data_IF_169688288483
#
_entry.id   IF_169688288483
#
_cell.length_a   1.000
_cell.length_b   1.000
_cell.length_c   1.000
_cell.angle_alpha   90.00
_cell.angle_beta   90.00
_cell.angle_gamma   90.00
#
_symmetry.space_group_name_H-M   'P 1'
#
loop_
_entity.id
_entity.type
_entity.pdbx_description
1 polymer ?
#
# COMPACT_ATOMS: atom_id res chain seq x y z
N UNK A 1 -19.16 -10.42 -3.95
CA UNK A 1 -18.28 -11.36 -4.27
C UNK A 1 -16.91 -10.72 -3.54
N UNK A 2 -16.27 -11.41 -2.59
CA UNK A 2 -14.78 -11.03 -2.18
C UNK A 2 -14.14 -12.03 -3.04
N UNK A 3 -13.14 -11.13 -3.68
CA UNK A 3 -11.80 -11.81 -4.46
C UNK A 3 -11.01 -11.59 -3.84
N UNK A 4 -10.24 -11.01 -3.17
CA UNK A 4 -9.30 -11.03 -2.15
C UNK A 4 -9.36 -10.57 -0.37
N UNK A 5 -8.38 -10.88 0.11
CA UNK A 5 -8.63 -10.09 1.63
C UNK A 5 -6.71 -9.63 1.89
N UNK A 6 -7.12 -8.08 2.06
CA UNK A 6 -6.07 -7.33 2.41
C UNK A 6 -5.65 -7.45 3.58
N UNK A 7 -4.32 -8.51 4.89
CA UNK A 7 -4.18 -8.16 5.98
C UNK A 7 -3.70 -6.76 6.83
N UNK A 8 -4.34 -6.08 7.25
CA UNK A 8 -4.18 -4.85 8.05
C UNK A 8 -3.93 -3.91 6.91
N UNK A 9 -3.40 -2.26 7.33
CA UNK A 9 -2.73 -1.23 6.10
C UNK A 9 -1.78 -0.98 7.01
N UNK A 10 -0.41 -0.17 5.91
CA UNK A 10 0.98 0.45 5.81
C UNK A 10 1.52 -0.31 7.77
N UNK A 11 1.61 -1.16 7.52
CA UNK A 11 2.28 -1.72 9.12
C UNK A 11 3.64 -0.93 8.96
N UNK A 12 4.37 -0.53 8.42
CA UNK A 12 5.78 -0.07 8.50
C UNK A 12 5.49 1.34 8.53
N UNK A 13 4.48 2.11 8.28
CA UNK A 13 4.25 3.63 8.93
C UNK A 13 3.49 3.63 10.38
N UNK A 14 4.08 4.53 11.03
CA UNK A 14 4.14 4.54 12.58
C UNK A 14 2.26 4.92 12.76
N UNK A 15 2.01 5.59 12.34
CA UNK A 15 0.30 5.69 12.32
C UNK A 15 -0.67 4.77 12.22
N UNK A 16 -0.34 3.45 11.95
CA UNK A 16 -0.89 2.19 11.60
C UNK A 16 -0.79 1.34 12.23
N UNK A 17 0.70 1.25 12.89
CA UNK A 17 1.53 0.31 13.69
C UNK A 17 2.29 0.64 14.48
N UNK A 18 2.05 0.62 15.65
CA UNK A 18 3.49 0.80 16.10
C UNK A 18 4.49 0.14 16.90
N UNK A 19 4.99 0.24 15.89
CA UNK A 19 6.52 -0.46 15.98
C UNK A 19 7.22 -0.19 16.99
N UNK A 20 7.10 1.03 17.69
CA UNK A 20 7.70 1.36 18.80
C UNK A 20 7.32 0.83 19.85
N UNK A 21 6.07 -0.22 19.84
CA UNK A 21 5.73 -1.57 20.86
C UNK A 21 6.00 -3.03 20.35
N UNK A 22 6.33 -2.68 19.08
CA UNK A 22 6.81 -4.19 18.34
C UNK A 22 7.48 -3.28 17.40
N UNK A 23 9.14 -3.56 17.95
CA UNK A 23 10.35 -2.59 17.08
C UNK A 23 11.01 -3.89 16.13
N UNK A 24 10.33 -4.52 15.99
CA UNK A 24 10.85 -6.04 15.31
C UNK A 24 9.40 -6.55 14.29
N UNK A 25 8.72 -6.11 14.21
CA UNK A 25 7.23 -6.08 14.20
C UNK A 25 6.86 -7.77 14.20
N UNK A 26 7.71 -8.71 15.33
CA UNK A 26 7.18 -9.82 15.77
C UNK A 26 5.80 -10.31 15.65
N UNK A 27 4.94 -8.65 16.47
CA UNK A 27 3.35 -9.07 16.66
C UNK A 27 3.11 -9.27 15.55
N UNK A 28 2.89 -7.93 14.83
CA UNK A 28 2.50 -8.03 13.01
C UNK A 28 2.18 -9.42 12.58
N UNK A 29 4.10 -9.85 12.00
CA UNK A 29 3.94 -11.10 11.41
C UNK A 29 3.35 -12.34 12.24
N UNK A 30 3.44 -12.17 13.98
CA UNK A 30 2.47 -13.08 14.44
C UNK A 30 0.68 -13.06 13.81
N UNK A 31 0.04 -11.54 14.03
CA UNK A 31 -1.27 -11.66 13.43
C UNK A 31 -1.54 -11.82 12.14
N UNK A 32 -0.11 -11.45 11.11
CA UNK A 32 -0.51 -12.25 10.06
C UNK A 32 -1.05 -13.39 9.72
N UNK A 33 -0.31 -14.45 10.22
CA UNK A 33 0.02 -15.89 10.04
C UNK A 33 -0.90 -16.21 10.74
N UNK A 34 -1.73 -15.79 11.67
CA UNK A 34 -2.68 -16.69 12.69
C UNK A 34 -4.65 -15.88 11.79
N UNK A 35 -4.67 -14.91 10.97
CA UNK A 35 -5.41 -14.44 10.53
C UNK A 35 -5.77 -15.41 9.06
N UNK A 36 -4.20 -15.35 8.36
CA UNK A 36 -4.18 -16.33 7.60
C UNK A 36 -4.43 -17.79 7.26
N UNK A 37 -4.17 -18.20 8.60
CA UNK A 37 -4.21 -19.24 9.16
C UNK A 37 -5.94 -19.74 8.79
N UNK A 38 -6.67 -18.81 10.44
CA UNK A 38 -7.75 -19.27 10.43
C UNK A 38 -8.72 -18.80 9.21
N UNK A 39 -8.44 -17.78 8.02
CA UNK A 39 -8.88 -17.71 6.69
C UNK A 39 -9.36 -18.84 6.00
N UNK A 40 -8.05 -19.89 5.80
CA UNK A 40 -7.51 -20.94 5.16
C UNK A 40 -8.64 -21.84 5.63
N UNK A 41 -8.54 -22.17 7.32
CA UNK A 41 -9.41 -23.20 8.04
C UNK A 41 -10.95 -22.73 7.66
N UNK A 42 -11.26 -22.09 7.34
CA UNK A 42 -12.44 -21.91 6.32
C UNK A 42 -12.89 -22.51 5.17
N UNK A 43 -12.06 -22.55 4.56
CA UNK A 43 -11.71 -23.04 3.23
C UNK A 43 -11.86 -22.21 2.06
N UNK A 44 -11.10 -20.96 2.76
CA UNK A 44 -11.30 -19.94 1.55
C UNK A 44 -10.32 -19.68 0.98
N UNK A 45 -10.53 -19.74 -0.47
CA UNK A 45 -8.65 -19.62 -1.50
C UNK A 45 -8.36 -18.50 -2.41
N UNK A 46 -9.38 -17.62 -2.05
CA UNK A 46 -9.22 -16.35 -2.39
C UNK A 46 -7.24 -16.21 -2.27
N UNK A 47 -6.74 -14.65 -2.91
CA UNK A 47 -5.70 -14.47 -2.62
C UNK A 47 -5.40 -13.94 -1.24
N UNK A 48 -4.76 -13.86 -0.31
CA UNK A 48 -4.05 -13.08 0.72
C UNK A 48 -3.07 -12.39 0.44
N UNK A 49 -3.31 -11.00 0.90
CA UNK A 49 -2.87 -9.91 0.21
C UNK A 49 -1.89 -9.34 1.31
N UNK A 50 -0.75 -8.91 1.54
CA UNK A 50 0.37 -8.32 2.98
C UNK A 50 -0.35 -6.98 2.92
N UNK A 51 -0.77 -6.35 3.98
CA UNK A 51 -1.07 -5.29 4.28
C UNK A 51 -0.22 -4.08 3.73
N UNK A 52 -0.53 -3.37 2.75
CA UNK A 52 -0.02 -2.39 1.54
C UNK A 52 1.25 -1.78 2.49
N UNK A 53 2.54 -1.80 2.34
CA UNK A 53 3.52 -1.20 2.81
C UNK A 53 3.78 0.63 2.16
N UNK A 54 3.74 1.35 2.97
CA UNK A 54 4.42 2.94 2.83
C UNK A 54 5.30 3.52 4.15
N UNK A 55 6.26 3.77 3.37
CA UNK A 55 6.69 3.79 2.29
C UNK A 55 7.09 2.62 1.28
N UNK A 56 7.62 2.29 0.54
CA UNK A 56 7.91 0.84 -0.65
C UNK A 56 8.90 0.58 0.42
N UNK A 57 9.31 -0.03 1.30
CA UNK A 57 10.60 -0.75 1.96
C UNK A 57 11.09 -2.32 1.27
N UNK A 58 11.25 -2.41 1.38
CA UNK A 58 12.52 -3.83 1.04
C UNK A 58 13.14 -4.71 1.98
N UNK A 59 13.21 -3.91 2.65
CA UNK A 59 14.18 -3.99 5.00
C UNK A 59 12.68 -4.63 5.26
N UNK A 60 11.70 -4.08 5.41
CA UNK A 60 10.38 -4.40 5.84
C UNK A 60 10.01 -5.71 5.46
N UNK A 61 10.20 -5.82 4.17
CA UNK A 61 9.33 -7.25 3.72
C UNK A 61 10.45 -8.21 3.80
N UNK A 62 12.19 -7.80 3.61
CA UNK A 62 12.50 -9.20 4.06
C UNK A 62 12.74 -9.58 5.79
N UNK A 63 12.34 -8.31 6.72
CA UNK A 63 11.84 -9.40 8.00
C UNK A 63 11.05 -9.68 8.04
N UNK A 64 10.00 -9.63 7.62
CA UNK A 64 8.57 -9.99 7.24
C UNK A 64 8.73 -11.70 6.78
N UNK A 65 9.63 -11.77 5.96
CA UNK A 65 10.21 -13.40 5.53
C UNK A 65 11.09 -14.09 6.73
N UNK A 66 12.56 -13.20 7.21
CA UNK A 66 12.60 -13.91 8.18
C UNK A 66 11.49 -14.78 9.40
N UNK A 67 10.10 -13.44 9.62
CA UNK A 67 9.51 -13.77 10.72
C UNK A 67 8.54 -14.97 10.31
N UNK A 68 8.95 -15.37 8.44
CA UNK A 68 7.88 -16.54 8.25
C UNK A 68 6.28 -15.87 7.71
N UNK A 69 6.22 -14.48 7.39
CA UNK A 69 4.63 -14.09 7.54
C UNK A 69 4.87 -14.00 6.03
N UNK A 70 5.81 -13.91 4.94
CA UNK A 70 5.30 -14.15 3.45
C UNK A 70 5.14 -15.45 3.20
N UNK A 71 5.36 -16.17 3.88
CA UNK A 71 5.09 -17.63 3.22
C UNK A 71 3.43 -17.92 3.96
N UNK A 72 2.94 -17.08 4.76
CA UNK A 72 1.38 -17.03 5.01
C UNK A 72 0.49 -15.97 3.92
N UNK A 73 0.79 -15.13 2.91
CA UNK A 73 0.48 -14.87 1.62
C UNK A 73 0.90 -14.92 0.60
N UNK A 74 -0.15 -14.16 0.01
CA UNK A 74 0.08 -14.91 -1.80
C UNK A 74 0.67 -13.71 -2.29
N UNK A 75 0.19 -12.29 -2.19
CA UNK A 75 0.50 -11.02 -2.62
C UNK A 75 1.38 -10.11 -1.84
N UNK A 76 2.22 -9.47 -1.84
CA UNK A 76 2.15 -8.26 -1.72
C UNK A 76 2.02 -7.01 -2.28
N UNK A 77 1.33 -5.85 -1.41
CA UNK A 77 0.73 -5.11 -1.72
C UNK A 77 1.92 -3.77 -0.76
N UNK A 78 1.95 -2.86 -2.06
CA UNK A 78 2.41 -1.62 -2.05
C UNK A 78 1.56 -0.48 -1.79
N UNK A 79 1.59 0.84 -1.39
CA UNK A 79 1.28 1.96 -1.71
C UNK A 79 2.02 3.38 -2.07
N UNK A 80 1.66 4.19 -2.75
CA UNK A 80 2.76 5.30 -2.99
C UNK A 80 1.67 6.29 -3.40
N UNK A 81 2.71 7.61 -2.78
CA UNK A 81 2.09 8.46 -3.38
C UNK A 81 3.11 9.36 -4.14
N UNK A 82 3.78 9.29 -5.64
CA UNK A 82 4.95 9.63 -5.54
C UNK A 82 4.92 11.69 -5.48
N UNK A 83 5.54 12.30 -6.09
CA UNK A 83 5.27 13.45 -5.86
C UNK A 83 4.77 14.17 -4.60
N UNK A 84 4.44 13.37 -3.61
CA UNK A 84 3.97 13.86 -2.23
C UNK A 84 4.60 13.88 -1.14
N UNK A 85 3.73 12.72 -0.71
CA UNK A 85 4.38 12.08 0.46
C UNK A 85 5.32 10.92 0.56
N UNK A 86 5.63 10.28 -0.79
CA UNK A 86 7.08 9.81 -0.93
C UNK A 86 7.91 10.84 -2.13
N UNK A 87 8.70 11.56 -1.64
CA UNK A 87 9.56 11.84 -2.82
C UNK A 87 10.06 11.67 -3.56
N UNK A 88 9.78 10.79 -4.36
CA UNK A 88 10.25 9.75 -5.92
C UNK A 88 9.37 10.61 -6.56
N UNK A 89 9.92 10.62 -7.81
CA UNK A 89 9.83 10.48 -9.03
C UNK A 89 8.44 9.38 -9.57
N UNK A 90 7.47 9.78 -10.20
CA UNK A 90 6.24 8.70 -10.43
C UNK A 90 6.78 7.89 -11.48
N UNK A 91 7.73 8.15 -12.57
CA UNK A 91 8.38 7.19 -13.15
C UNK A 91 9.17 5.96 -12.83
N UNK A 92 9.55 6.50 -11.51
CA UNK A 92 10.19 4.93 -10.89
C UNK A 92 8.99 3.48 -10.44
N UNK A 93 7.86 3.82 -10.51
CA UNK A 93 7.31 3.03 -10.39
C UNK A 93 7.88 1.15 -10.95
N UNK A 94 7.58 1.02 -11.95
CA UNK A 94 8.51 0.08 -12.96
C UNK A 94 9.04 -0.46 -12.41
N UNK A 95 10.09 0.16 -11.79
CA UNK A 95 11.57 -0.37 -11.22
C UNK A 95 11.05 -0.53 -10.16
N UNK A 96 10.71 -0.09 -8.97
CA UNK A 96 10.25 -0.48 -7.83
C UNK A 96 9.12 -1.86 -7.76
N UNK A 97 8.30 -2.21 -8.45
CA UNK A 97 7.75 -2.80 -8.45
C UNK A 97 8.46 -4.71 -9.09
N UNK A 98 8.89 -4.26 -10.00
CA UNK A 98 10.50 -4.93 -10.56
C UNK A 98 11.10 -5.89 -9.62
N UNK A 99 11.61 -4.42 -8.86
CA UNK A 99 12.66 -4.87 -7.89
C UNK A 99 11.84 -5.84 -6.92
N UNK A 100 10.91 -5.65 -6.12
CA UNK A 100 10.23 -6.54 -5.51
C UNK A 100 10.03 -7.66 -5.82
N UNK A 101 9.19 -7.72 -7.38
CA UNK A 101 9.15 -9.36 -7.65
C UNK A 101 10.11 -10.19 -7.92
N UNK A 102 11.33 -9.77 -8.35
CA UNK A 102 12.44 -10.38 -8.24
C UNK A 102 13.45 -10.92 -7.07
N UNK A 103 13.06 -9.90 -5.93
CA UNK A 103 13.84 -10.17 -4.66
C UNK A 103 12.76 -11.15 -4.06
N UNK A 104 11.51 -10.60 -3.99
CA UNK A 104 10.38 -11.74 -2.68
C UNK A 104 9.95 -13.07 -4.09
N UNK A 105 9.71 -12.79 -5.41
CA UNK A 105 9.51 -14.39 -5.89
C UNK A 105 7.64 -14.19 -6.16
N UNK A 106 7.01 -12.78 -5.80
CA UNK A 106 5.25 -12.64 -5.33
C UNK A 106 4.72 -11.70 -6.15
N UNK A 107 3.85 -12.16 -6.63
CA UNK A 107 2.91 -10.85 -7.44
C UNK A 107 3.00 -9.64 -6.30
N UNK A 108 2.79 -8.73 -6.84
CA UNK A 108 3.01 -7.22 -6.11
C UNK A 108 1.55 -6.35 -7.08
N UNK A 109 1.21 -6.14 -5.84
CA UNK A 109 -0.39 -4.82 -5.86
C UNK A 109 0.13 -3.73 -5.69
N UNK A 110 -0.18 -2.21 -6.32
CA UNK A 110 -0.60 -1.12 -5.96
C UNK A 110 -1.46 -0.92 -5.34
N UNK A 111 -2.29 -1.16 -3.68
CA UNK A 111 -3.13 -1.25 -3.33
C UNK A 111 -3.60 0.21 -2.79
N UNK A 112 -3.11 1.54 -3.06
CA UNK A 112 -2.99 2.61 -3.33
C UNK A 112 -2.27 4.11 -3.51
N UNK A 113 -2.81 4.25 -4.68
CA UNK A 113 -1.38 5.41 -5.47
C UNK A 113 -2.44 6.81 -5.93
N UNK A 114 -1.75 7.52 -5.63
CA UNK A 114 -2.18 9.31 -6.28
C UNK A 114 -1.53 9.99 -6.39
N UNK A 115 -1.69 11.25 -6.70
CA UNK A 115 -1.25 12.30 -7.44
C UNK A 115 -2.29 13.46 -6.76
N UNK A 116 -1.81 14.55 -6.07
CA UNK A 116 -2.90 15.10 -5.21
C UNK A 116 -3.32 16.38 -6.22
N UNK A 117 -4.60 16.72 -6.29
CA UNK A 117 -4.40 18.03 -7.51
C UNK A 117 -4.57 19.07 -6.26
N UNK A 118 -3.93 19.01 -6.02
CA UNK A 118 -3.60 20.47 -4.51
C UNK A 118 -2.64 21.75 -5.04
N UNK A 119 -2.98 22.74 -5.36
CA UNK A 119 -2.89 23.93 -6.29
C UNK A 119 -3.17 24.11 -7.76
N UNK A 120 -3.44 22.55 -8.52
CA UNK A 120 -4.10 22.81 -9.46
C UNK A 120 -4.28 21.18 -10.02
N UNK A 121 -5.85 21.13 -10.46
CA UNK A 121 -6.46 19.38 -10.98
C UNK A 121 -5.61 19.17 -12.55
N UNK A 122 -4.80 19.95 -12.99
CA UNK A 122 -4.46 19.99 -14.18
C UNK A 122 -3.10 18.54 -13.86
N UNK A 123 -2.76 19.00 -12.40
CA UNK A 123 -1.77 18.06 -11.67
C UNK A 123 -2.26 16.67 -11.64
N UNK A 124 -3.36 16.56 -10.94
CA UNK A 124 -4.33 15.41 -10.36
C UNK A 124 -4.21 14.74 -11.66
N UNK A 125 -5.04 15.17 -12.52
CA UNK A 125 -5.69 14.50 -13.85
C UNK A 125 -4.13 14.32 -14.74
N UNK A 126 -2.82 15.04 -15.00
CA UNK A 126 -1.74 14.22 -15.20
C UNK A 126 -0.98 13.24 -14.61
N UNK A 127 -1.10 13.26 -13.41
CA UNK A 127 -0.90 12.33 -12.36
C UNK A 127 -1.78 11.04 -12.87
N UNK A 128 -2.95 11.10 -13.10
CA UNK A 128 -3.77 9.82 -13.21
C UNK A 128 -3.04 9.20 -13.94
N UNK A 129 -3.26 10.13 -15.56
CA UNK A 129 -3.03 9.31 -17.00
C UNK A 129 -1.39 8.70 -17.16
N UNK A 130 -0.73 9.47 -16.41
CA UNK A 130 0.88 9.39 -16.15
C UNK A 130 0.71 7.92 -15.34
N UNK A 131 0.26 7.47 -14.16
CA UNK A 131 0.21 6.55 -13.30
C UNK A 131 -0.41 5.09 -14.18
N UNK A 132 -1.44 5.55 -15.25
CA UNK A 132 -2.11 4.25 -15.75
C UNK A 132 -1.37 4.07 -16.55
N UNK A 133 -0.52 4.38 -17.33
CA UNK A 133 0.94 4.30 -18.75
C UNK A 133 2.07 3.43 -18.01
N UNK A 134 2.40 4.11 -16.78
CA UNK A 134 3.21 3.50 -15.80
C UNK A 134 3.21 2.11 -15.44
N UNK A 135 1.68 1.84 -14.99
CA UNK A 135 1.54 0.80 -14.42
C UNK A 135 0.48 -0.26 -15.31
N UNK A 136 0.71 0.04 -16.51
CA UNK A 136 -0.33 -0.62 -17.64
C UNK A 136 -0.24 -1.86 -17.04
N UNK A 137 -1.22 -3.11 -17.04
CA UNK A 137 -1.30 -4.53 -16.80
C UNK A 137 -1.15 -4.81 -15.31
N UNK A 138 -0.98 -4.08 -14.42
CA UNK A 138 -0.55 -4.26 -13.30
C UNK A 138 -1.80 -4.04 -12.35
N UNK A 139 -1.78 -4.56 -10.95
CA UNK A 139 -3.32 -4.48 -10.18
C UNK A 139 -2.77 -2.97 -9.32
N UNK A 140 -3.70 -2.18 -9.72
CA UNK A 140 -3.96 -0.93 -9.44
C UNK A 140 -5.00 -0.43 -8.80
N UNK A 141 -5.09 0.81 -7.55
CA UNK A 141 -6.22 0.99 -6.88
C UNK A 141 -5.63 2.47 -6.80
N UNK A 142 -6.74 3.37 -7.44
CA UNK A 142 -6.46 4.86 -7.60
C UNK A 142 -7.42 5.18 -5.76
N UNK A 143 -6.34 6.36 -5.20
CA UNK A 143 -6.57 7.13 -4.35
C UNK A 143 -6.86 8.09 -3.87
N UNK A 144 -8.02 8.83 -4.72
CA UNK A 144 -9.17 8.45 -4.67
C UNK A 144 -10.08 8.95 -5.74
N UNK A 145 -11.60 8.33 -5.89
CA UNK A 145 -12.15 8.84 -6.94
C UNK A 145 -12.80 10.04 -6.46
N UNK A 146 -12.96 10.23 -5.70
CA UNK A 146 -13.86 11.91 -4.83
C UNK A 146 -12.76 12.07 -3.88
N UNK A 147 -12.36 13.59 -3.60
CA UNK A 147 -11.80 14.28 -2.68
C UNK A 147 -13.04 14.19 -1.90
N UNK A 148 -12.49 14.66 -0.51
CA UNK A 148 -13.37 15.14 0.41
C UNK A 148 -14.19 16.27 0.09
N UNK A 149 -15.20 16.58 0.68
CA UNK A 149 -16.24 17.41 0.08
C UNK A 149 -15.37 18.71 1.41
N UNK A 150 -15.40 19.94 0.77
CA UNK A 150 -14.93 21.03 1.44
C UNK A 150 -15.09 21.22 2.59
N UNK A 151 -16.49 20.55 3.58
CA UNK A 151 -17.14 21.00 4.40
C UNK A 151 -16.34 19.95 5.77
N UNK A 152 -15.53 18.91 5.15
CA UNK A 152 -15.02 18.08 5.99
C UNK A 152 -13.68 18.25 6.43
N UNK A 153 -13.10 18.17 7.92
CA UNK A 153 -11.74 18.43 8.06
C UNK A 153 -11.11 17.01 7.85
N UNK A 154 -10.03 17.52 7.36
CA UNK A 154 -8.82 16.41 6.98
C UNK A 154 -8.77 15.86 8.56
N UNK A 155 -8.95 14.32 9.07
CA UNK A 155 -8.20 14.03 9.63
C UNK A 155 -6.71 13.68 10.17
N UNK A 156 -5.69 13.06 9.35
CA UNK A 156 -4.74 12.76 8.92
C UNK A 156 -4.03 14.11 9.47
N UNK A 157 -2.27 13.61 10.14
CA UNK A 157 -1.28 15.16 10.01
C UNK A 157 -1.00 15.77 8.91
N UNK A 158 -1.33 15.50 7.76
CA UNK A 158 -1.24 16.10 7.02
C UNK A 158 -1.90 17.64 7.15
N UNK A 159 -1.79 18.78 6.30
CA UNK A 159 -2.45 19.83 6.20
C UNK A 159 -3.20 19.64 5.46
N UNK A 160 -4.47 20.60 6.42
CA UNK A 160 -6.04 20.08 5.89
C UNK A 160 -5.94 20.73 4.45
N UNK A 161 -5.38 21.80 3.73
CA UNK A 161 -5.45 21.35 1.93
C UNK A 161 -5.21 20.26 1.02
N UNK A 162 -3.87 19.87 1.66
CA UNK A 162 -3.33 18.37 1.34
C UNK A 162 -4.77 17.05 1.33
N UNK A 163 -5.01 17.00 2.37
CA UNK A 163 -6.03 15.94 2.82
C UNK A 163 -7.18 15.90 1.72
N UNK A 164 -7.56 17.01 1.70
CA UNK A 164 -8.94 17.33 0.58
C UNK A 164 -8.41 17.54 -0.54
N UNK A 165 -7.21 17.22 -0.92
CA UNK A 165 -6.81 16.86 -2.62
C UNK A 165 -6.81 15.52 -2.81
N UNK A 166 -7.08 14.03 -1.50
CA UNK A 166 -7.03 12.98 -2.20
C UNK A 166 -8.66 12.54 -1.68
N UNK A 167 -8.95 13.06 -0.80
CA UNK A 167 -10.30 12.49 -0.18
C UNK A 167 -11.66 13.38 -0.42
#
# INVERSE_FOLDING_TARGET
LITSFKLWNEPNNLSHWDFLLDPGWSVYAQMVKQAAAAIRAEGCTVPLVLGGMSPVDPAFLRRMGELGALDAVDVLAVHGFPLDWNLWPLDEWPAKLEGLRREFGKPVWVTETGVSSFGTEEVGAWGLRRSLELLRGEKVFWYTLLDLAPQYEATTRHKQAEGTSYF
#
